data_IF_837795244786
#
_entry.id   IF_837795244786
#
_cell.length_a   1.000
_cell.length_b   1.000
_cell.length_c   1.000
_cell.angle_alpha   90.00
_cell.angle_beta   90.00
_cell.angle_gamma   90.00
#
_symmetry.space_group_name_H-M   'P 1'
#
loop_
_entity.id
_entity.type
_entity.pdbx_description
1 polymer ?
#
# COMPACT_ATOMS: atom_id res chain seq x y z
N UNK A 1 20.34 -8.17 7.48
CA UNK A 1 19.88 -6.95 5.90
C UNK A 1 20.42 -7.62 5.44
N UNK A 2 18.90 -8.38 4.39
CA UNK A 2 19.66 -7.98 2.63
C UNK A 2 19.88 -7.18 1.93
N UNK A 3 20.30 -6.02 2.04
CA UNK A 3 20.28 -5.10 0.71
C UNK A 3 20.00 -5.94 -0.93
N UNK A 4 18.65 -5.96 -0.95
CA UNK A 4 18.42 -5.98 -2.27
C UNK A 4 18.47 -4.95 -3.06
N UNK A 5 19.58 -4.90 -3.91
CA UNK A 5 19.93 -3.83 -4.61
C UNK A 5 18.99 -3.56 -6.08
N UNK A 6 18.36 -2.41 -6.06
CA UNK A 6 17.28 -1.77 -6.79
C UNK A 6 17.69 -2.52 -8.29
N UNK A 7 18.41 -2.94 -9.16
CA UNK A 7 19.50 -3.63 -10.18
C UNK A 7 18.94 -4.57 -10.27
N UNK A 8 18.28 -5.54 -9.32
CA UNK A 8 18.33 -6.88 -8.90
C UNK A 8 17.18 -7.24 -9.30
N UNK A 9 15.64 -6.46 -9.32
CA UNK A 9 14.62 -6.46 -10.00
C UNK A 9 14.46 -6.33 -11.12
N UNK A 10 14.72 -7.44 -12.17
CA UNK A 10 15.26 -7.33 -13.41
C UNK A 10 13.31 -7.83 -13.57
N UNK A 11 12.62 -7.52 -14.88
CA UNK A 11 11.95 -7.64 -15.24
C UNK A 11 11.06 -9.05 -15.05
N UNK A 12 12.10 -10.14 -14.50
CA UNK A 12 11.87 -11.61 -15.17
C UNK A 12 11.11 -12.16 -13.83
N UNK A 13 11.38 -11.45 -12.53
CA UNK A 13 11.20 -11.79 -11.42
C UNK A 13 9.66 -11.77 -11.66
N UNK A 14 8.94 -13.10 -12.19
CA UNK A 14 7.92 -13.20 -11.49
C UNK A 14 7.29 -13.41 -10.19
N UNK A 15 6.25 -12.57 -9.65
CA UNK A 15 5.95 -13.04 -8.69
C UNK A 15 5.20 -14.64 -8.20
N UNK A 16 5.28 -15.46 -9.18
CA UNK A 16 5.44 -16.08 -8.50
C UNK A 16 6.58 -17.47 -8.42
N UNK A 17 7.26 -16.87 -8.26
CA UNK A 17 8.49 -17.50 -8.34
C UNK A 17 8.70 -17.50 -6.76
N UNK A 18 8.14 -16.78 -6.22
CA UNK A 18 8.27 -16.30 -4.18
C UNK A 18 7.54 -17.28 -3.66
N UNK A 19 6.21 -17.84 -4.37
CA UNK A 19 5.51 -18.84 -3.99
C UNK A 19 5.95 -20.32 -4.28
N UNK A 20 7.09 -20.60 -4.94
CA UNK A 20 7.57 -21.53 -5.74
C UNK A 20 8.61 -22.51 -4.28
N UNK A 21 8.77 -23.70 -4.20
CA UNK A 21 9.52 -24.30 -4.01
C UNK A 21 10.86 -23.99 -4.51
N UNK A 22 11.96 -23.57 -4.07
CA UNK A 22 13.32 -23.68 -4.79
C UNK A 22 13.72 -24.94 -6.29
N UNK A 23 14.45 -24.46 -6.84
CA UNK A 23 14.45 -25.56 -8.04
C UNK A 23 15.23 -26.78 -7.59
N UNK A 24 14.77 -27.83 -7.94
CA UNK A 24 15.26 -29.10 -7.07
C UNK A 24 14.70 -29.49 -6.08
N UNK A 25 14.07 -28.72 -5.24
CA UNK A 25 12.92 -29.19 -4.56
C UNK A 25 12.02 -30.20 -4.71
N UNK A 26 11.92 -30.74 -4.36
CA UNK A 26 10.20 -32.01 -4.22
C UNK A 26 9.27 -31.70 -3.37
N UNK A 27 8.52 -32.15 -2.82
CA UNK A 27 7.34 -31.95 -2.00
C UNK A 27 8.35 -32.38 -0.45
N UNK A 28 8.66 -33.27 -1.11
CA UNK A 28 8.87 -34.66 0.19
C UNK A 28 10.08 -34.40 0.96
N UNK A 29 11.33 -33.81 0.45
CA UNK A 29 12.42 -32.38 0.82
C UNK A 29 11.95 -31.61 1.64
N UNK A 30 10.85 -30.67 0.87
CA UNK A 30 10.17 -29.22 1.45
C UNK A 30 9.82 -30.04 3.07
N UNK A 31 8.93 -30.97 3.07
CA UNK A 31 8.18 -31.44 3.92
C UNK A 31 9.59 -31.99 5.18
N UNK A 32 10.59 -32.94 4.45
CA UNK A 32 11.17 -33.16 5.78
C UNK A 32 12.57 -31.50 6.25
N UNK A 33 12.36 -30.86 5.24
CA UNK A 33 12.92 -29.62 6.25
C UNK A 33 12.48 -28.85 7.14
N UNK A 34 11.16 -28.46 6.49
CA UNK A 34 10.44 -28.20 7.38
C UNK A 34 10.52 -28.76 9.09
N UNK A 35 10.27 -30.33 9.09
CA UNK A 35 10.54 -31.33 10.15
C UNK A 35 11.72 -30.89 10.71
N UNK A 36 12.74 -30.74 10.14
CA UNK A 36 14.37 -30.86 10.73
C UNK A 36 14.31 -28.98 11.36
N UNK A 37 13.59 -27.91 10.80
CA UNK A 37 13.82 -26.94 11.30
C UNK A 37 12.40 -26.26 12.56
N UNK A 38 11.35 -27.40 12.37
CA UNK A 38 10.90 -27.34 14.03
C UNK A 38 11.64 -27.83 15.01
N UNK A 39 12.22 -28.52 14.62
CA UNK A 39 13.18 -29.50 15.80
C UNK A 39 14.50 -28.83 16.38
N UNK A 40 15.00 -27.98 15.32
CA UNK A 40 16.04 -27.34 15.68
C UNK A 40 15.37 -25.71 16.77
N UNK A 41 14.50 -25.32 15.42
CA UNK A 41 13.58 -24.52 17.07
C UNK A 41 12.99 -24.87 18.40
N UNK A 42 12.65 -25.92 18.43
CA UNK A 42 12.20 -25.94 19.60
C UNK A 42 13.96 -26.98 20.54
N UNK A 43 14.74 -27.42 19.99
CA UNK A 43 15.88 -27.61 20.62
C UNK A 43 16.96 -26.53 20.99
N UNK A 44 16.74 -24.79 20.12
CA UNK A 44 17.53 -23.77 20.61
C UNK A 44 17.65 -23.16 21.95
N UNK A 45 18.33 -22.83 22.37
CA UNK A 45 18.28 -21.95 24.11
C UNK A 45 17.79 -20.92 23.67
N UNK A 46 17.84 -20.19 22.49
CA UNK A 46 17.06 -18.75 22.09
C UNK A 46 15.36 -18.83 22.09
N UNK A 47 14.93 -20.73 22.31
CA UNK A 47 13.99 -20.40 22.83
C UNK A 47 13.21 -20.05 23.99
N UNK A 48 14.01 -20.36 24.99
CA UNK A 48 13.36 -19.87 25.84
C UNK A 48 13.61 -18.42 26.35
N UNK A 49 14.25 -17.32 25.46
CA UNK A 49 14.44 -16.05 25.06
C UNK A 49 12.82 -15.13 24.95
N UNK A 50 12.16 -16.11 24.17
CA UNK A 50 11.13 -15.81 23.06
C UNK A 50 10.33 -16.14 24.32
N UNK A 51 8.89 -15.38 24.49
CA UNK A 51 7.75 -15.61 24.64
C UNK A 51 6.92 -16.49 24.01
N UNK A 52 6.40 -17.14 24.72
CA UNK A 52 4.93 -18.34 24.06
C UNK A 52 4.62 -17.78 23.48
N UNK A 53 4.09 -16.77 22.86
CA UNK A 53 3.20 -15.60 22.02
C UNK A 53 4.19 -15.65 20.70
N UNK A 54 5.60 -15.14 20.56
CA UNK A 54 6.57 -15.12 20.06
C UNK A 54 6.74 -16.32 18.84
N UNK A 55 7.22 -17.37 20.13
CA UNK A 55 7.44 -18.47 19.42
C UNK A 55 6.16 -19.32 18.60
N UNK A 56 4.80 -19.11 19.43
CA UNK A 56 3.97 -19.88 18.70
C UNK A 56 3.43 -18.71 17.33
N UNK A 57 3.90 -17.58 16.89
CA UNK A 57 3.47 -16.90 15.92
C UNK A 57 4.62 -17.10 14.90
N UNK A 58 5.65 -17.70 15.44
CA UNK A 58 6.62 -17.95 14.36
C UNK A 58 6.30 -19.43 13.63
N UNK A 59 6.15 -20.28 14.48
CA UNK A 59 5.51 -21.25 13.81
C UNK A 59 4.40 -21.51 13.16
N UNK A 60 3.06 -20.46 13.29
CA UNK A 60 2.27 -20.15 12.44
C UNK A 60 2.60 -19.08 11.24
N UNK A 61 3.46 -18.50 11.14
CA UNK A 61 4.38 -17.89 10.28
C UNK A 61 4.40 -18.99 9.11
N UNK A 62 5.22 -20.44 9.53
CA UNK A 62 5.78 -20.98 8.64
C UNK A 62 4.75 -22.06 8.09
N UNK A 63 3.85 -21.91 8.92
CA UNK A 63 2.52 -23.27 8.73
C UNK A 63 1.91 -22.69 7.16
N UNK A 64 1.83 -20.96 7.70
CA UNK A 64 0.88 -20.17 6.59
C UNK A 64 1.51 -20.54 5.23
N UNK A 65 3.19 -19.96 5.76
CA UNK A 65 4.02 -20.37 4.22
C UNK A 65 4.43 -21.82 3.55
N UNK A 66 4.10 -22.85 4.48
CA UNK A 66 3.99 -24.22 3.95
C UNK A 66 2.87 -24.17 3.59
N UNK A 67 1.76 -23.46 3.89
CA UNK A 67 0.16 -23.95 3.14
C UNK A 67 0.00 -22.90 1.75
N UNK A 68 0.47 -22.23 1.96
CA UNK A 68 0.47 -21.05 0.54
C UNK A 68 1.26 -21.78 -0.61
N UNK A 69 2.38 -22.23 -0.30
CA UNK A 69 3.17 -23.18 -1.07
C UNK A 69 2.60 -24.69 -1.75
N UNK A 70 2.00 -25.22 -0.86
CA UNK A 70 1.00 -26.11 -1.70
C UNK A 70 -0.69 -25.93 -1.88
N UNK A 71 -1.13 -24.66 -1.79
CA UNK A 71 -2.47 -24.33 -1.97
C UNK A 71 -2.56 -24.03 -3.37
N UNK A 72 -3.34 -24.24 -4.31
CA UNK A 72 -4.09 -23.98 -5.48
C UNK A 72 -3.90 -22.97 -5.54
N UNK A 73 -4.12 -21.85 -4.54
CA UNK A 73 -4.73 -20.01 -4.89
C UNK A 73 -3.20 -19.67 -5.04
N UNK A 74 -2.19 -20.27 -4.61
CA UNK A 74 -0.78 -19.64 -5.85
C UNK A 74 -0.29 -19.20 -6.67
N UNK A 75 -1.51 -19.73 -7.52
CA UNK A 75 -1.42 -19.46 -9.13
C UNK A 75 -2.59 -18.18 -9.10
N UNK A 76 -2.67 -17.69 -8.31
CA UNK A 76 -3.35 -15.82 -7.99
C UNK A 76 -1.74 -15.08 -8.11
N UNK A 77 -0.73 -15.53 -8.05
CA UNK A 77 0.30 -15.04 -8.04
C UNK A 77 1.21 -14.89 -9.69
N UNK A 78 0.60 -15.76 -10.51
CA UNK A 78 1.27 -16.02 -11.77
C UNK A 78 0.57 -15.03 -12.88
N UNK A 79 0.54 -13.97 -12.65
CA UNK A 79 0.23 -13.18 -13.68
C UNK A 79 0.70 -13.27 -15.41
N UNK A 80 1.56 -14.42 -15.88
CA UNK A 80 1.55 -14.82 -16.57
C UNK A 80 0.44 -15.85 -17.35
N UNK A 81 -0.64 -16.15 -16.53
CA UNK A 81 -1.65 -17.07 -16.81
C UNK A 81 -2.86 -15.84 -17.19
N UNK A 82 -2.84 -14.98 -17.04
CA UNK A 82 -3.81 -13.51 -18.31
C UNK A 82 -3.31 -13.45 -19.17
N UNK A 83 -4.53 -13.54 -20.16
CA UNK A 83 -3.61 -13.15 -21.59
C UNK A 83 -3.22 -12.06 -21.71
N UNK A 84 -2.80 -11.81 -22.98
CA UNK A 84 -1.75 -11.12 -23.67
C UNK A 84 -2.33 -9.55 -23.54
N UNK A 85 -3.71 -9.63 -23.78
CA UNK A 85 -4.83 -8.79 -24.06
C UNK A 85 -4.65 -7.58 -22.08
N UNK A 86 -5.35 -8.50 -21.30
CA UNK A 86 -4.66 -8.19 -20.01
C UNK A 86 -3.78 -8.04 -19.35
N UNK A 87 -2.64 -8.45 -19.89
CA UNK A 87 -1.61 -7.67 -19.01
C UNK A 87 -1.07 -6.67 -19.40
N UNK A 88 -1.50 -6.94 -20.80
CA UNK A 88 -1.26 -5.11 -22.09
C UNK A 88 -1.89 -3.94 -20.96
N UNK A 89 -2.76 -4.16 -20.94
CA UNK A 89 -3.74 -2.99 -20.16
C UNK A 89 -3.05 -3.19 -18.78
N UNK A 90 -2.60 -3.60 -17.92
CA UNK A 90 -1.55 -3.10 -16.92
C UNK A 90 -0.43 -3.29 -16.63
N UNK A 91 0.09 -2.98 -18.10
CA UNK A 91 1.83 -3.18 -18.47
C UNK A 91 1.79 -1.69 -18.74
N UNK A 92 2.03 -0.92 -17.37
CA UNK A 92 2.32 0.67 -17.15
C UNK A 92 3.68 0.62 -16.30
N UNK A 93 4.03 -0.39 -16.22
CA UNK A 93 5.28 -0.70 -14.94
C UNK A 93 5.12 -1.45 -14.04
N UNK A 94 5.91 -1.08 -13.06
CA UNK A 94 5.60 -2.30 -11.93
C UNK A 94 4.36 -2.22 -10.64
N UNK A 95 3.60 -0.48 -11.23
CA UNK A 95 2.67 -0.72 -10.18
C UNK A 95 1.17 -0.88 -11.02
N UNK A 96 1.68 -0.50 -12.00
CA UNK A 96 0.05 -1.44 -13.00
C UNK A 96 0.35 -2.92 -13.04
N UNK A 97 1.85 -3.95 -12.83
CA UNK A 97 1.37 -5.34 -12.90
C UNK A 97 1.55 -5.44 -11.07
N UNK A 98 1.30 -5.12 -10.52
CA UNK A 98 1.08 -4.69 -8.86
C UNK A 98 -0.68 -4.67 -8.55
N UNK A 99 -1.33 -3.24 -9.74
CA UNK A 99 -2.88 -3.63 -9.55
C UNK A 99 -3.33 -5.23 -10.33
N UNK A 100 -2.48 -5.31 -11.49
CA UNK A 100 -3.02 -6.33 -12.31
C UNK A 100 -3.17 -8.09 -10.81
N UNK A 101 -1.90 -7.92 -10.15
CA UNK A 101 -2.01 -9.11 -9.23
C UNK A 101 -2.54 -8.77 -8.03
N UNK A 102 -3.03 -7.53 -7.31
CA UNK A 102 -4.15 -7.28 -6.74
C UNK A 102 -5.45 -7.54 -7.10
N UNK A 103 -5.56 -7.59 -7.99
CA UNK A 103 -7.06 -7.91 -8.76
C UNK A 103 -7.33 -10.10 -8.59
N UNK A 104 -6.28 -9.99 -8.51
CA UNK A 104 -6.10 -12.01 -9.39
C UNK A 104 -6.36 -12.30 -7.78
N UNK A 105 -5.27 -11.95 -6.61
CA UNK A 105 -5.35 -12.38 -5.07
C UNK A 105 -6.57 -11.47 -4.39
N UNK A 106 -7.55 -10.54 -4.85
CA UNK A 106 -8.61 -10.63 -4.06
C UNK A 106 -9.62 -11.44 -4.92
N UNK A 107 -9.68 -11.94 -6.26
CA UNK A 107 -10.50 -12.97 -6.57
C UNK A 107 -10.01 -14.85 -5.90
N UNK A 108 -9.10 -14.39 -5.66
CA UNK A 108 -8.74 -15.53 -4.61
C UNK A 108 -9.02 -15.63 -2.75
N UNK A 109 -9.55 -14.45 -2.70
CA UNK A 109 -9.59 -14.61 -1.39
C UNK A 109 -9.05 -13.41 -0.46
N UNK A 110 -8.29 -13.00 -0.74
CA UNK A 110 -7.13 -11.63 -0.55
C UNK A 110 -8.06 -10.90 0.63
N UNK A 111 -7.73 -10.84 1.97
CA UNK A 111 -8.53 -9.55 2.47
C UNK A 111 -8.31 -8.24 2.87
N UNK A 112 -6.45 -8.08 2.27
CA UNK A 112 -6.28 -6.68 2.39
C UNK A 112 -4.78 -6.85 1.17
N UNK A 113 -4.69 -6.08 0.58
CA UNK A 113 -3.73 -5.75 -0.39
C UNK A 113 -3.47 -4.18 -0.78
N UNK A 114 -2.12 -4.13 -0.58
CA UNK A 114 -1.92 -2.54 -0.58
C UNK A 114 -0.76 -3.26 -1.57
N UNK A 115 -0.92 -2.02 -2.96
CA UNK A 115 0.00 -1.73 -4.20
C UNK A 115 0.13 -0.16 -4.05
N UNK A 116 1.90 -0.15 -3.92
CA UNK A 116 2.29 1.15 -3.55
C UNK A 116 3.22 1.51 -4.70
N UNK A 117 3.95 2.47 -5.27
CA UNK A 117 4.64 3.04 -5.88
C UNK A 117 5.90 3.52 -5.44
N UNK A 118 7.18 2.94 -5.63
CA UNK A 118 8.31 3.03 -4.86
C UNK A 118 8.99 3.93 -4.71
N UNK A 119 9.16 4.42 -3.50
CA UNK A 119 9.57 5.34 -2.80
C UNK A 119 11.05 5.35 -3.44
N UNK A 120 11.27 6.60 -4.17
CA UNK A 120 12.60 6.91 -4.40
C UNK A 120 13.12 8.34 -3.56
N UNK A 121 13.41 8.76 -2.74
CA UNK A 121 14.02 10.44 -2.17
C UNK A 121 14.31 11.10 -3.27
N UNK A 122 13.62 12.15 -3.28
CA UNK A 122 13.93 13.06 -4.42
C UNK A 122 13.44 12.62 -5.72
N UNK A 123 13.24 11.63 -5.95
CA UNK A 123 12.11 11.13 -7.17
C UNK A 123 11.45 11.02 -7.39
N UNK A 124 10.49 10.31 -8.41
CA UNK A 124 8.85 10.34 -8.81
C UNK A 124 7.91 11.30 -8.42
N UNK A 125 7.05 10.77 -7.40
CA UNK A 125 6.49 11.53 -6.38
C UNK A 125 6.60 12.12 -5.38
N UNK A 126 7.75 12.12 -4.83
CA UNK A 126 8.65 13.39 -3.69
C UNK A 126 9.48 14.37 -4.82
N UNK A 127 8.67 15.15 -5.33
CA UNK A 127 8.95 15.72 -6.14
C UNK A 127 9.68 17.08 -5.63
N UNK A 128 10.94 17.54 -6.04
CA UNK A 128 11.86 18.97 -5.73
C UNK A 128 12.30 19.81 -6.45
N UNK A 129 11.67 19.90 -7.85
CA UNK A 129 11.62 20.71 -8.82
C UNK A 129 10.96 20.04 -9.75
N UNK A 130 10.32 20.75 -11.07
CA UNK A 130 9.67 20.40 -12.48
C UNK A 130 8.57 19.35 -12.11
N UNK A 131 7.71 19.59 -10.88
CA UNK A 131 6.95 18.69 -10.20
C UNK A 131 6.01 18.53 -11.22
N UNK A 132 5.22 19.40 -11.82
CA UNK A 132 3.82 19.35 -13.11
C UNK A 132 4.09 18.49 -13.85
N UNK A 133 5.97 18.97 -14.35
CA UNK A 133 6.09 17.28 -15.37
C UNK A 133 5.56 16.09 -14.96
N UNK A 134 6.99 16.27 -13.73
CA UNK A 134 7.15 15.02 -13.10
C UNK A 134 5.64 14.46 -12.22
N UNK A 135 5.04 15.11 -12.50
CA UNK A 135 4.05 14.90 -11.48
C UNK A 135 2.86 14.24 -12.75
N UNK A 136 2.80 14.51 -13.83
CA UNK A 136 1.86 14.44 -14.66
C UNK A 136 2.09 13.11 -15.68
N UNK A 137 3.64 12.61 -15.90
CA UNK A 137 4.45 11.07 -16.09
C UNK A 137 3.82 10.12 -15.17
N UNK A 138 4.19 10.60 -13.38
CA UNK A 138 3.60 9.82 -12.78
C UNK A 138 1.75 9.41 -12.60
N UNK A 139 1.05 10.39 -12.95
CA UNK A 139 -0.10 10.23 -12.89
C UNK A 139 -0.98 9.24 -14.38
N UNK A 140 -0.07 9.78 -15.40
CA UNK A 140 -0.21 8.20 -16.44
C UNK A 140 0.36 7.29 -16.44
N UNK A 141 1.08 6.79 -14.95
CA UNK A 141 1.63 5.35 -15.09
C UNK A 141 0.41 5.26 -14.14
N UNK A 142 -0.45 5.31 -12.99
CA UNK A 142 -1.32 4.98 -11.90
C UNK A 142 -2.83 4.96 -12.59
N UNK A 143 -3.04 6.11 -13.78
CA UNK A 143 -4.61 6.24 -14.23
C UNK A 143 -5.12 5.02 -14.90
N UNK A 144 -3.91 4.41 -16.15
CA UNK A 144 -4.80 3.44 -17.00
C UNK A 144 -5.07 1.88 -15.94
N UNK A 145 -3.85 1.77 -14.71
CA UNK A 145 -4.21 0.53 -14.48
C UNK A 145 -5.11 0.40 -13.06
N UNK A 146 -5.16 1.64 -12.65
CA UNK A 146 -6.18 1.59 -11.35
C UNK A 146 -7.58 1.98 -12.45
N UNK A 147 -7.88 2.85 -12.96
CA UNK A 147 -9.30 2.72 -14.03
C UNK A 147 -9.40 0.89 -14.68
N UNK A 148 -8.56 0.44 -15.26
CA UNK A 148 -8.73 -1.40 -15.36
C UNK A 148 -8.82 -1.90 -13.87
N UNK A 149 -8.63 -2.22 -12.95
CA UNK A 149 -8.61 -2.81 -11.90
C UNK A 149 -10.17 -2.85 -11.69
N UNK A 150 -10.54 -1.28 -11.07
CA UNK A 150 -12.25 -0.75 -11.02
C UNK A 150 -13.11 -1.47 -12.01
N UNK A 151 -12.64 -1.36 -13.10
CA UNK A 151 -13.50 -2.14 -14.35
C UNK A 151 -13.85 -3.87 -14.09
N UNK A 152 -12.36 -4.04 -13.87
CA UNK A 152 -12.26 -5.68 -14.00
C UNK A 152 -12.85 -6.46 -12.50
N UNK A 153 -13.13 -5.07 -11.37
CA UNK A 153 -13.46 -5.78 -10.12
C UNK A 153 -15.08 -5.90 -10.59
N UNK A 154 -15.42 -4.85 -11.30
CA UNK A 154 -17.15 -4.25 -11.82
C UNK A 154 -17.87 -5.49 -12.25
N UNK A 155 -16.83 -5.68 -13.84
CA UNK A 155 -17.54 -7.26 -14.56
C UNK A 155 -17.29 -8.07 -13.99
N UNK A 156 -16.35 -8.64 -12.76
CA UNK A 156 -16.40 -9.83 -12.23
C UNK A 156 -17.23 -9.96 -10.82
N UNK A 157 -18.17 -8.94 -10.59
CA UNK A 157 -19.08 -8.92 -9.67
C UNK A 157 -18.33 -8.88 -7.88
N UNK A 158 -16.76 -8.18 -8.40
CA UNK A 158 -16.44 -8.05 -6.77
C UNK A 158 -16.27 -6.79 -6.22
N UNK A 159 -16.51 -6.06 -7.26
CA UNK A 159 -16.10 -3.91 -6.26
C UNK A 159 -16.97 -3.95 -5.44
N UNK A 160 -18.53 -4.14 -5.27
CA UNK A 160 -19.56 -4.20 -4.28
C UNK A 160 -19.30 -4.51 -2.66
N UNK A 161 -18.27 -5.58 -3.03
CA UNK A 161 -17.22 -5.86 -2.16
C UNK A 161 -16.15 -5.86 -1.83
N UNK A 162 -15.49 -5.15 -2.77
CA UNK A 162 -14.13 -4.60 -2.15
C UNK A 162 -14.11 -2.76 -2.44
N UNK A 163 -13.42 -2.56 -1.21
CA UNK A 163 -13.17 -1.30 -1.07
C UNK A 163 -11.67 -1.16 -1.35
N UNK A 164 -11.49 0.21 -2.80
CA UNK A 164 -10.19 0.47 -3.26
C UNK A 164 -10.34 2.03 -2.72
N UNK A 165 -9.03 2.24 -2.33
CA UNK A 165 -8.91 3.53 -1.44
C UNK A 165 -7.44 4.04 -2.33
N UNK A 166 -7.41 5.11 -3.02
CA UNK A 166 -6.55 5.65 -3.47
C UNK A 166 -5.76 6.51 -2.86
N UNK A 167 -4.91 6.69 -2.08
CA UNK A 167 -4.47 7.82 -1.39
C UNK A 167 -3.08 8.00 -1.49
N UNK A 168 -2.35 8.98 -0.91
CA UNK A 168 -1.27 9.50 0.37
C UNK A 168 -1.06 10.24 1.09
N UNK A 169 0.03 9.91 1.65
CA UNK A 169 0.80 10.31 3.06
C UNK A 169 0.46 11.28 3.29
N UNK A 170 0.58 12.71 2.79
CA UNK A 170 0.12 13.89 2.25
C UNK A 170 -0.01 14.66 1.47
N UNK A 171 -0.19 15.86 1.28
CA UNK A 171 -0.48 16.91 0.03
C UNK A 171 0.84 17.81 -0.49
N UNK A 172 0.57 18.77 -0.97
CA UNK A 172 1.32 19.85 -1.23
C UNK A 172 0.56 20.83 -1.59
N UNK A 173 1.05 21.97 -0.23
CA UNK A 173 0.87 23.52 -0.58
C UNK A 173 1.42 24.04 -1.44
N UNK A 174 0.59 25.33 -1.74
CA UNK A 174 1.38 26.30 -2.96
C UNK A 174 2.38 27.71 -2.32
N UNK A 175 2.90 26.85 -1.12
CA UNK A 175 3.72 26.96 -0.46
C UNK A 175 5.27 26.83 -0.14
N UNK A 176 6.22 27.50 -0.80
CA UNK A 176 7.54 26.95 -1.32
C UNK A 176 8.32 26.70 0.00
N UNK A 177 8.82 25.10 0.04
CA UNK A 177 9.61 24.95 0.97
C UNK A 177 10.83 25.41 1.21
N UNK A 178 11.80 26.47 2.24
CA UNK A 178 12.05 26.83 2.26
C UNK A 178 12.39 28.58 3.47
N UNK A 179 13.49 28.66 3.83
CA UNK A 179 13.57 29.84 4.42
C UNK A 179 14.23 30.65 3.44
N UNK A 180 14.10 31.59 3.11
CA UNK A 180 15.36 32.79 2.52
C UNK A 180 16.75 32.48 3.12
N UNK A 181 17.56 32.36 2.71
CA UNK A 181 19.09 32.03 3.34
C UNK A 181 19.56 30.60 4.17
N UNK A 182 18.21 29.63 3.71
CA UNK A 182 18.95 28.72 4.04
C UNK A 182 19.93 27.67 3.62
N UNK A 183 20.83 26.62 4.01
CA UNK A 183 21.63 26.45 3.63
C UNK A 183 21.35 25.16 2.62
N UNK A 184 20.02 24.27 3.22
CA UNK A 184 19.91 23.17 2.77
C UNK A 184 19.68 23.44 1.41
N UNK A 185 20.28 22.34 0.74
CA UNK A 185 20.64 22.05 -0.77
C UNK A 185 19.68 21.78 -1.55
N UNK A 186 17.92 21.18 -1.03
CA UNK A 186 17.12 21.14 -1.55
C UNK A 186 15.99 22.30 -1.46
N UNK A 187 16.65 23.01 -0.40
CA UNK A 187 15.88 24.30 -0.60
C UNK A 187 16.16 25.74 -0.29
N UNK A 188 17.60 25.66 -0.94
CA UNK A 188 18.51 26.95 -1.80
C UNK A 188 18.19 27.06 -2.86
N UNK A 189 16.92 26.51 -3.64
CA UNK A 189 16.70 26.63 -5.32
C UNK A 189 16.24 28.38 -5.21
N UNK A 190 15.44 28.37 -4.61
CA UNK A 190 14.72 29.91 -4.57
C UNK A 190 14.65 30.61 -3.23
N UNK A 191 15.80 31.64 -3.00
CA UNK A 191 16.21 31.98 -2.25
C UNK A 191 14.61 33.42 -1.89
N UNK A 192 13.92 33.83 -2.60
CA UNK A 192 12.86 34.48 -2.61
C UNK A 192 11.43 34.16 -1.77
N UNK A 193 11.48 32.69 -1.61
CA UNK A 193 10.40 32.34 -1.38
C UNK A 193 9.16 32.10 -2.24
N UNK A 194 9.20 33.26 -3.70
CA UNK A 194 8.63 33.09 -4.64
C UNK A 194 8.59 32.52 -5.93
N UNK A 195 7.66 31.93 -6.11
CA UNK A 195 8.05 31.03 -7.80
C UNK A 195 8.15 32.31 -9.00
N UNK A 196 8.82 32.32 -9.39
CA UNK A 196 9.38 32.99 -10.71
C UNK A 196 9.56 32.19 -11.66
N UNK A 197 10.04 30.90 -11.88
CA UNK A 197 9.98 29.63 -13.16
C UNK A 197 8.97 28.56 -12.77
N UNK A 198 8.81 27.81 -14.54
CA UNK A 198 7.93 26.89 -14.00
C UNK A 198 9.33 25.03 -13.29
N UNK A 199 10.53 25.73 -13.26
CA UNK A 199 11.21 24.75 -12.90
C UNK A 199 11.06 24.78 -11.15
N UNK A 200 10.47 26.11 -10.42
CA UNK A 200 10.38 25.74 -8.94
C UNK A 200 9.00 25.04 -8.96
N UNK A 201 8.73 24.95 -9.39
CA UNK A 201 6.96 23.72 -9.05
C UNK A 201 7.57 22.79 -8.74
N UNK A 202 7.01 21.98 -7.45
CA UNK A 202 7.63 21.14 -7.08
C UNK A 202 8.21 21.18 -5.73
N UNK A 203 9.19 22.64 -5.69
CA UNK A 203 9.46 22.96 -4.29
C UNK A 203 8.56 23.18 -2.94
N UNK A 204 7.02 22.97 -3.44
CA UNK A 204 6.29 23.00 -2.47
C UNK A 204 6.38 21.94 -0.98
N UNK A 205 6.23 22.73 0.08
CA UNK A 205 6.51 21.79 1.15
C UNK A 205 5.74 20.86 1.41
N UNK A 206 5.67 19.67 2.37
CA UNK A 206 4.84 18.97 2.64
C UNK A 206 4.17 19.59 3.27
N UNK A 207 2.41 19.38 2.81
CA UNK A 207 1.27 19.70 3.73
C UNK A 207 0.66 18.74 4.60
N UNK A 208 0.57 18.53 5.74
CA UNK A 208 -0.33 17.89 6.31
C UNK A 208 -1.89 17.86 6.82
N UNK A 209 -2.09 19.64 6.48
CA UNK A 209 -3.33 19.88 6.65
C UNK A 209 -4.90 19.53 6.31
N UNK A 210 -4.33 19.00 4.88
CA UNK A 210 -4.90 18.69 3.87
C UNK A 210 -4.82 17.47 3.03
N UNK A 211 -5.52 16.39 3.06
CA UNK A 211 -5.49 15.98 1.44
C UNK A 211 -6.60 15.26 1.16
N UNK A 212 -6.76 14.87 -0.13
CA UNK A 212 -7.57 14.19 -0.83
C UNK A 212 -7.30 12.94 -0.91
N UNK A 213 -8.48 11.67 -0.81
CA UNK A 213 -8.95 10.41 -0.52
C UNK A 213 -9.53 9.65 -1.54
N UNK A 214 -9.67 8.89 -2.43
CA UNK A 214 -10.37 8.52 -3.77
C UNK A 214 -10.92 7.12 -3.07
N UNK A 215 -11.91 6.65 -3.28
CA UNK A 215 -12.71 5.37 -2.74
C UNK A 215 -13.54 4.87 -4.35
N UNK A 216 -13.24 3.68 -4.46
CA UNK A 216 -14.34 2.99 -5.31
C UNK A 216 -14.87 1.57 -4.74
N UNK A 217 -16.07 1.42 -4.59
CA UNK A 217 -16.91 0.28 -3.90
C UNK A 217 -16.98 0.04 -3.12
N UNK A 218 -17.26 -1.51 -2.31
CA UNK A 218 -16.95 -1.31 -0.45
C UNK A 218 -18.59 -1.03 -0.37
N UNK A 219 -19.26 -0.75 -0.71
CA UNK A 219 -20.63 -0.04 -0.64
C UNK A 219 -20.54 1.40 -0.28
N UNK A 220 -19.10 2.10 -0.86
CA UNK A 220 -19.56 3.51 -0.73
C UNK A 220 -20.09 4.30 -1.78
N UNK A 221 -20.71 5.75 -1.54
CA UNK A 221 -21.75 5.82 -2.39
C UNK A 221 -21.35 6.45 -3.61
N UNK A 222 -21.99 6.38 -4.60
CA UNK A 222 -21.02 6.83 -6.05
C UNK A 222 -21.62 8.49 -6.19
N UNK A 223 -20.30 9.29 -6.98
CA UNK A 223 -20.39 10.46 -7.42
C UNK A 223 -20.55 11.27 -5.85
N UNK A 224 -20.32 10.56 -4.50
CA UNK A 224 -20.34 11.54 -3.16
C UNK A 224 -18.80 12.30 -2.88
N UNK A 225 -19.23 13.45 -2.66
CA UNK A 225 -17.88 14.61 -2.02
C UNK A 225 -17.87 14.77 -0.64
N UNK A 226 -17.56 14.29 0.03
CA UNK A 226 -17.23 14.18 1.79
C UNK A 226 -16.36 14.95 2.23
N UNK A 227 -16.55 16.39 2.74
CA UNK A 227 -15.76 16.75 3.03
C UNK A 227 -15.28 18.34 2.19
N UNK A 228 -14.38 19.57 2.49
CA UNK A 228 -13.85 20.33 1.78
C UNK A 228 -12.84 20.98 2.59
N UNK A 229 -11.77 21.43 1.87
CA UNK A 229 -11.01 21.99 1.70
C UNK A 229 -11.04 23.65 1.79
N UNK A 230 -9.83 24.53 2.16
CA UNK A 230 -10.32 25.98 1.53
C UNK A 230 -9.64 26.36 0.68
N UNK A 231 -10.33 27.20 -0.09
CA UNK A 231 -10.15 27.87 -1.41
C UNK A 231 -8.92 28.37 -1.31
N UNK A 232 -8.38 29.16 0.16
CA UNK A 232 -7.58 30.32 0.34
C UNK A 232 -6.85 29.48 1.75
N UNK A 233 -5.52 30.16 1.12
CA UNK A 233 -4.38 29.82 2.67
C UNK A 233 -5.11 30.12 3.33
N UNK A 234 -4.95 28.98 4.97
CA UNK A 234 -3.82 28.25 4.55
C UNK A 234 -4.06 26.41 3.95
N UNK A 235 -5.55 27.07 3.56
CA UNK A 235 -5.65 25.18 2.61
C UNK A 235 -6.18 23.99 3.47
N UNK A 236 -6.21 24.29 4.54
CA UNK A 236 -6.72 23.29 5.35
C UNK A 236 -7.94 22.92 5.28
N UNK A 237 -8.51 21.61 5.84
CA UNK A 237 -10.36 21.17 5.76
C UNK A 237 -10.41 22.04 6.79
N UNK A 238 -11.99 22.71 6.10
CA UNK A 238 -12.60 23.59 6.67
C UNK A 238 -14.07 23.52 6.97
N UNK A 239 -14.34 21.91 6.22
CA UNK A 239 -16.01 21.28 6.41
C UNK A 239 -15.50 19.37 5.99
N UNK A 240 -16.49 18.75 7.08
CA UNK A 240 -16.50 17.82 7.76
C UNK A 240 -15.00 17.01 7.81
N UNK A 241 -13.85 17.80 8.45
CA UNK A 241 -12.61 17.24 8.24
C UNK A 241 -12.74 16.00 8.82
N UNK A 242 -11.63 15.07 8.12
CA UNK A 242 -11.46 13.59 8.36
C UNK A 242 -9.96 13.53 9.22
N UNK A 243 -10.20 13.06 10.10
CA UNK A 243 -8.69 12.11 10.85
C UNK A 243 -8.06 11.08 10.35
N UNK A 244 -6.73 11.23 10.48
CA UNK A 244 -6.36 9.65 10.14
C UNK A 244 -7.09 8.74 11.04
N UNK A 245 -7.14 8.40 11.89
CA UNK A 245 -8.11 7.89 12.64
C UNK A 245 -9.58 7.15 12.43
N UNK A 246 -10.22 8.18 12.16
CA UNK A 246 -11.59 8.29 11.22
C UNK A 246 -11.56 7.49 9.61
N UNK A 247 -10.69 7.76 9.31
CA UNK A 247 -10.19 6.93 7.85
C UNK A 247 -9.72 5.52 8.38
N UNK A 248 -8.92 5.15 9.08
CA UNK A 248 -8.66 3.64 9.76
C UNK A 248 -10.09 3.24 9.47
N UNK A 249 -10.71 3.92 10.76
CA UNK A 249 -12.09 3.60 11.63
C UNK A 249 -13.39 3.21 10.47
N UNK A 250 -13.60 3.81 9.51
CA UNK A 250 -13.94 3.99 8.61
C UNK A 250 -13.06 2.69 6.81
N UNK A 251 -12.04 2.46 7.08
CA UNK A 251 -11.44 1.14 6.12
C UNK A 251 -11.98 -0.31 6.93
N UNK A 252 -11.73 -0.48 7.95
CA UNK A 252 -12.44 -1.22 8.83
C UNK A 252 -13.86 -1.55 9.11
N UNK A 253 -14.48 -0.53 9.01
CA UNK A 253 -15.88 -1.00 8.90
C UNK A 253 -16.52 -1.68 7.57
N UNK A 254 -15.72 -0.62 6.62
CA UNK A 254 -15.93 -1.77 5.36
C UNK A 254 -15.68 -3.18 5.33
N UNK A 255 -14.88 -3.38 5.91
CA UNK A 255 -14.09 -4.63 6.33
C UNK A 255 -15.21 -5.57 7.37
N UNK A 256 -16.27 -5.19 8.56
CA UNK A 256 -16.78 -5.58 9.17
C UNK A 256 -16.39 -5.29 10.72
N UNK A 257 -15.14 -4.52 10.89
CA UNK A 257 -14.26 -4.48 11.90
C UNK A 257 -14.35 -3.06 12.78
N UNK A 258 -15.34 -3.15 13.89
CA UNK A 258 -14.92 -2.04 14.92
C UNK A 258 -13.71 -1.60 15.15
N UNK A 259 -13.69 0.45 15.21
CA UNK A 259 -12.62 0.90 15.74
C UNK A 259 -11.82 0.49 17.07
N UNK A 260 -13.18 -0.39 17.97
CA UNK A 260 -12.57 -1.16 19.20
C UNK A 260 -12.28 -2.94 18.90
N UNK A 261 -12.00 -3.14 18.62
CA UNK A 261 -11.83 -4.34 18.10
C UNK A 261 -10.66 -4.65 18.56
N UNK A 262 -10.31 -5.02 19.90
CA UNK A 262 -8.91 -5.32 19.81
C UNK A 262 -8.34 -6.92 19.91
N UNK A 263 -6.93 -7.14 20.11
CA UNK A 263 -6.14 -8.48 20.08
C UNK A 263 -5.51 -8.29 21.43
N UNK A 264 -5.39 -9.19 22.54
CA UNK A 264 -4.65 -9.21 23.53
C UNK A 264 -3.31 -9.77 23.20
N UNK A 265 -2.11 -8.98 23.58
CA UNK A 265 -0.64 -9.64 23.24
C UNK A 265 -0.13 -9.42 24.76
N UNK A 266 0.60 -10.72 25.50
CA UNK A 266 0.77 -10.40 26.69
C UNK A 266 0.00 -9.42 27.61
N UNK A 267 -1.23 -9.37 27.66
CA UNK A 267 -1.43 -8.67 28.68
C UNK A 267 -1.54 -7.14 28.52
N UNK A 268 -1.56 -6.97 26.59
CA UNK A 268 -2.07 -5.47 26.16
C UNK A 268 -2.76 -5.53 25.14
N UNK A 269 -3.84 -4.40 25.17
CA UNK A 269 -4.60 -4.44 23.74
C UNK A 269 -4.13 -3.69 22.84
N UNK A 270 -4.38 -4.26 21.84
CA UNK A 270 -3.74 -4.02 20.48
C UNK A 270 -5.13 -3.54 19.58
N UNK A 271 -5.69 -2.20 19.55
CA UNK A 271 -7.13 -2.11 18.57
C UNK A 271 -6.85 -2.10 17.36
N UNK A 272 -7.62 -2.00 16.72
CA UNK A 272 -8.21 -1.86 15.25
C UNK A 272 -7.71 -0.82 14.49
N UNK A 273 -7.89 0.57 15.52
CA UNK A 273 -7.41 1.91 14.68
C UNK A 273 -6.50 2.11 16.79
N UNK A 274 -5.81 3.29 15.82
CA UNK A 274 -4.86 3.72 17.28
C UNK A 274 -5.75 4.15 18.78
N UNK A 275 -5.37 3.85 19.48
CA UNK A 275 -6.29 3.47 20.94
C UNK A 275 -7.59 2.72 20.43
N UNK A 276 -8.42 2.11 19.81
CA UNK A 276 -9.60 2.52 19.48
C UNK A 276 -10.36 3.64 19.29
N UNK A 277 -9.66 4.77 18.84
CA UNK A 277 -10.07 6.04 18.46
C UNK A 277 -10.66 6.24 16.83
N UNK A 278 -11.67 6.78 16.59
CA UNK A 278 -11.81 7.24 15.06
C UNK A 278 -13.62 6.59 14.96
N UNK A 279 -14.09 7.72 14.45
CA UNK A 279 -15.30 7.49 13.93
C UNK A 279 -15.55 7.14 12.60
N UNK A 280 -16.30 6.30 12.06
CA UNK A 280 -16.22 5.82 10.46
C UNK A 280 -16.93 7.10 9.55
N UNK A 281 -16.69 7.82 8.77
CA UNK A 281 -17.46 8.55 8.01
C UNK A 281 -18.56 8.07 7.53
N UNK A 282 -19.87 9.26 6.93
CA UNK A 282 -20.88 8.80 6.90
C UNK A 282 -20.87 8.46 5.03
N UNK A 283 -19.76 8.22 4.41
CA UNK A 283 -19.94 7.94 3.16
C UNK A 283 -20.49 6.40 2.27
N UNK A 284 -20.81 5.54 3.47
CA UNK A 284 -21.15 3.87 3.02
C UNK A 284 -22.88 4.39 2.74
N UNK A 285 -23.48 3.58 1.52
CA UNK A 285 -25.04 3.66 1.03
C UNK A 285 -25.88 2.65 1.78
#
# INVERSE_FOLDING_TARGET
AYEISPRDWSSDVCSSDLVRPPKGMDVGRFVSRDREFRRLVDATPERDLLSDHQHASMLRAMDNAYRLLSAKERAAFDISLETPEVQKDYDTGRFGRGCLLARRLVENGARFVEVTTEYVPFFQWDTHGKGHETVAKMHAEIDRPIARLIRDLEQRGLLDRTLVVVASEFSRDAMIEGRPGSKAKDQAFNKSGVMTSPDHYGLHRHFTGGTSVVMFGGGVKKGHVYGATADERPLVAIKDPVSISDMHATIFRAMGIGAKTAFDIEGRPFYATIDGKGVPIPIFG
#
